data_IF_471993926803
#
_entry.id   IF_471993926803
#
_cell.length_a   1.000
_cell.length_b   1.000
_cell.length_c   1.000
_cell.angle_alpha   90.00
_cell.angle_beta   90.00
_cell.angle_gamma   90.00
#
_symmetry.space_group_name_H-M   'P 1'
#
loop_
_entity.id
_entity.type
_entity.pdbx_description
1 polymer ?
#
# COMPACT_ATOMS: atom_id res chain seq x y z
N UNK A 1 16.41 -7.42 23.74
CA UNK A 1 15.79 -6.55 22.65
C UNK A 1 14.25 -7.75 22.06
N UNK A 2 12.59 -7.27 22.17
CA UNK A 2 11.75 -8.04 21.91
C UNK A 2 12.03 -7.87 20.38
N UNK A 3 12.72 -8.79 19.67
CA UNK A 3 12.49 -9.17 18.19
C UNK A 3 10.81 -9.13 17.45
N UNK A 4 10.25 -7.94 16.66
CA UNK A 4 9.44 -7.94 16.43
C UNK A 4 8.89 -8.36 14.78
N UNK A 5 8.25 -9.31 13.79
CA UNK A 5 8.03 -9.35 12.45
C UNK A 5 7.87 -7.76 11.92
N UNK A 6 8.16 -7.58 10.43
CA UNK A 6 7.94 -6.86 9.95
C UNK A 6 6.46 -6.21 9.20
N UNK A 7 5.43 -7.29 9.34
CA UNK A 7 3.95 -7.32 9.37
C UNK A 7 3.52 -7.01 10.38
N UNK A 8 4.25 -7.00 11.46
CA UNK A 8 3.58 -7.07 13.37
C UNK A 8 4.00 -5.14 13.22
N UNK A 9 5.30 -4.70 12.34
CA UNK A 9 5.57 -3.52 13.13
C UNK A 9 5.00 -2.44 12.28
N UNK A 10 4.46 -2.74 10.70
CA UNK A 10 3.48 -2.05 9.93
C UNK A 10 2.26 -2.05 10.59
N UNK A 11 1.60 -3.19 10.72
CA UNK A 11 0.41 -2.64 11.67
C UNK A 11 0.51 -1.97 12.64
N UNK A 12 1.46 -2.25 13.36
CA UNK A 12 1.48 -1.00 14.71
C UNK A 12 1.99 0.34 14.14
N UNK A 13 2.35 0.83 13.75
CA UNK A 13 3.11 1.57 13.14
C UNK A 13 1.86 2.59 12.24
N UNK A 14 1.09 1.44 11.14
CA UNK A 14 -0.42 2.55 11.19
C UNK A 14 -1.34 2.64 12.40
N UNK A 15 -1.04 1.55 13.18
CA UNK A 15 -2.40 2.21 14.78
C UNK A 15 -1.53 3.33 15.30
N UNK A 16 -0.52 3.41 15.46
CA UNK A 16 -0.17 4.65 15.88
C UNK A 16 -0.38 5.73 15.66
N UNK A 17 -0.19 6.00 14.23
CA UNK A 17 -0.44 7.23 13.07
C UNK A 17 -2.26 7.49 13.19
N UNK A 18 -2.64 6.41 13.94
CA UNK A 18 -4.17 6.87 14.13
C UNK A 18 -4.96 6.23 12.87
N UNK A 19 -4.80 5.40 11.84
CA UNK A 19 -5.32 5.03 11.01
C UNK A 19 -6.20 3.88 11.69
N UNK A 20 -7.82 4.34 10.76
CA UNK A 20 -8.54 3.56 11.73
C UNK A 20 -9.76 3.13 10.25
N UNK A 21 -8.58 3.04 9.03
CA UNK A 21 -9.37 2.88 7.88
C UNK A 21 -8.35 2.03 6.90
N UNK A 22 -8.40 1.07 6.16
CA UNK A 22 -7.58 0.84 5.50
C UNK A 22 -8.06 -0.11 3.84
N UNK A 23 -8.03 0.41 2.74
CA UNK A 23 -8.37 -0.04 2.23
C UNK A 23 -7.35 -0.99 1.36
N UNK A 24 -7.80 -2.19 1.17
CA UNK A 24 -7.21 -3.36 1.12
C UNK A 24 -7.51 -4.36 -0.09
N UNK A 25 -6.57 -4.86 -1.11
CA UNK A 25 -7.08 -6.13 -1.95
C UNK A 25 -5.67 -6.94 -1.61
N UNK A 26 -5.69 -8.46 -0.80
CA UNK A 26 -4.71 -9.28 -0.63
C UNK A 26 -4.39 -10.07 -1.65
N UNK A 27 -3.20 -10.32 -1.65
CA UNK A 27 -2.61 -10.88 -2.60
C UNK A 27 -1.57 -11.62 -2.07
N UNK A 28 -0.71 -12.40 -2.67
CA UNK A 28 0.26 -13.73 -2.50
C UNK A 28 1.56 -12.43 -2.00
N UNK A 29 1.91 -11.49 -2.25
CA UNK A 29 3.51 -10.80 -1.45
C UNK A 29 2.44 -9.92 -0.28
N UNK A 30 1.24 -10.00 0.17
CA UNK A 30 0.71 -9.16 1.25
C UNK A 30 -0.06 -10.42 2.36
N UNK A 31 0.00 -11.35 1.78
CA UNK A 31 -0.58 -12.46 2.56
C UNK A 31 -0.24 -11.95 4.40
N UNK A 32 0.94 -12.19 4.73
CA UNK A 32 1.31 -12.07 5.97
C UNK A 32 0.84 -10.58 6.73
N UNK A 33 0.80 -9.54 6.25
CA UNK A 33 0.26 -8.25 6.24
C UNK A 33 -1.01 -8.30 6.77
N UNK A 34 -1.84 -8.59 5.84
CA UNK A 34 -3.29 -9.04 5.73
C UNK A 34 -4.10 -10.08 6.83
N UNK A 35 -3.01 -11.00 6.87
CA UNK A 35 -3.41 -11.80 8.52
C UNK A 35 -2.91 -11.26 9.57
N UNK A 36 -1.93 -10.65 9.97
CA UNK A 36 -2.02 -9.99 11.21
C UNK A 36 -2.99 -8.22 11.01
N UNK A 37 -3.31 -8.06 10.07
CA UNK A 37 -4.31 -7.02 9.90
C UNK A 37 -5.86 -7.63 10.47
N UNK A 38 -5.86 -9.35 10.36
CA UNK A 38 -7.07 -9.21 10.31
C UNK A 38 -6.93 -9.86 12.17
N UNK A 39 -5.88 -10.71 12.30
CA UNK A 39 -6.04 -10.74 13.73
C UNK A 39 -5.69 -9.61 15.20
N UNK A 40 -5.53 -8.13 14.00
CA UNK A 40 -5.69 -7.19 15.27
C UNK A 40 -7.34 -6.12 15.24
N UNK A 41 -7.63 -5.74 16.47
CA UNK A 41 -8.56 -4.95 16.20
C UNK A 41 -7.96 -3.36 15.70
N UNK A 42 -9.44 -2.24 15.77
CA UNK A 42 -9.33 -0.90 15.44
C UNK A 42 -8.88 -0.10 14.06
N UNK A 43 -8.50 -1.44 13.36
CA UNK A 43 -8.33 -0.38 11.69
C UNK A 43 -9.54 -1.65 11.05
N UNK A 44 -10.60 -0.99 10.48
CA UNK A 44 -11.24 -1.83 9.82
C UNK A 44 -10.62 -1.45 8.25
N UNK A 45 -11.18 -2.63 7.70
CA UNK A 45 -10.60 -2.86 6.00
C UNK A 45 -11.92 -3.10 5.34
N UNK A 46 -11.62 -2.08 4.39
CA UNK A 46 -12.48 -2.07 2.91
C UNK A 46 -11.71 -2.98 2.07
N UNK A 47 -12.83 -4.00 1.70
CA UNK A 47 -12.11 -4.73 0.45
C UNK A 47 -12.84 -4.79 -0.68
N UNK A 48 -12.74 -3.38 -2.03
CA UNK A 48 -13.00 -3.29 -3.04
C UNK A 48 -12.89 -4.62 -4.04
N UNK A 49 -13.84 -4.60 -5.09
CA UNK A 49 -13.50 -5.62 -6.28
C UNK A 49 -12.27 -5.60 -7.27
N UNK A 50 -12.05 -4.47 -6.91
CA UNK A 50 -10.26 -4.01 -7.81
C UNK A 50 -9.88 -2.94 -7.48
N UNK A 51 -8.21 -2.78 -7.42
CA UNK A 51 -7.33 -2.29 -6.76
C UNK A 51 -7.81 -0.68 -7.67
N UNK A 52 -8.37 -0.75 -8.92
CA UNK A 52 -7.81 0.88 -9.30
C UNK A 52 -9.76 1.50 -8.50
N UNK A 53 -10.71 0.80 -7.90
CA UNK A 53 -12.17 1.60 -7.04
C UNK A 53 -11.20 1.47 -6.08
N UNK A 54 -10.03 0.51 -5.42
CA UNK A 54 -9.76 0.67 -3.79
C UNK A 54 -9.17 2.01 -3.87
N UNK A 55 -7.96 2.71 -4.57
CA UNK A 55 -7.67 3.79 -4.49
C UNK A 55 -8.09 4.91 -4.91
N UNK A 56 -9.77 4.78 -5.22
CA UNK A 56 -10.51 6.08 -5.86
C UNK A 56 -11.39 6.05 -4.47
N UNK A 57 -11.68 4.99 -3.56
CA UNK A 57 -12.50 4.99 -2.19
C UNK A 57 -11.32 5.66 -1.05
N UNK A 58 -9.70 5.23 -1.29
CA UNK A 58 -9.28 6.02 -0.44
C UNK A 58 -8.96 7.22 -0.79
N UNK A 59 -9.02 8.00 -1.66
CA UNK A 59 -9.41 9.04 -2.18
C UNK A 59 -10.33 10.15 -1.69
N UNK A 60 -11.80 9.04 -1.77
CA UNK A 60 -12.94 10.07 -1.69
C UNK A 60 -12.82 9.97 -0.07
N UNK A 61 -12.31 9.03 0.46
CA UNK A 61 -12.09 9.24 1.95
C UNK A 61 -11.51 10.25 2.96
N UNK A 62 -10.45 10.34 2.09
CA UNK A 62 -9.29 11.54 2.27
C UNK A 62 -10.10 12.51 2.01
N UNK A 63 -10.52 13.49 1.07
CA UNK A 63 -11.69 14.20 0.33
C UNK A 63 -12.43 14.70 1.42
N UNK A 64 -13.71 13.68 2.12
CA UNK A 64 -14.36 13.53 3.06
C UNK A 64 -14.21 13.74 4.34
N UNK A 65 -13.02 12.89 4.83
CA UNK A 65 -13.08 12.84 6.48
C UNK A 65 -11.81 13.95 6.89
N UNK A 66 -10.82 14.33 5.49
CA UNK A 66 -9.84 15.55 6.22
C UNK A 66 -8.36 14.45 6.19
N UNK A 67 -8.71 13.19 6.39
CA UNK A 67 -7.62 11.79 6.55
C UNK A 67 -6.78 11.38 5.46
N UNK A 68 -5.67 11.04 5.81
CA UNK A 68 -4.96 10.20 4.89
C UNK A 68 -5.62 9.21 4.86
N UNK A 69 -6.24 8.64 3.23
CA UNK A 69 -6.56 7.47 2.46
C UNK A 69 -5.08 6.38 2.66
N UNK A 70 -5.97 5.38 3.12
CA UNK A 70 -4.07 4.48 3.29
C UNK A 70 -4.75 3.03 2.31
N UNK A 71 -4.02 2.96 1.44
CA UNK A 71 -4.12 1.92 0.72
C UNK A 71 -3.43 0.79 0.59
N UNK A 72 -3.39 -0.78 1.12
CA UNK A 72 -2.70 -1.99 0.88
C UNK A 72 -2.70 -3.58 -0.39
N UNK A 73 -1.72 -3.02 -1.38
CA UNK A 73 -2.19 -3.93 -2.69
C UNK A 73 -1.11 -5.08 -2.42
N UNK A 74 -1.06 -5.99 -3.40
CA UNK A 74 0.04 -6.95 -3.80
C UNK A 74 0.67 -6.26 -5.18
N UNK A 75 2.27 -6.99 -5.40
CA UNK A 75 3.29 -6.80 -6.35
C UNK A 75 2.79 -6.64 -7.66
N UNK A 76 3.35 -6.04 -8.80
CA UNK A 76 3.01 -6.32 -10.28
C UNK A 76 1.27 -5.35 -10.47
N UNK A 77 0.57 -6.68 -11.02
CA UNK A 77 -0.79 -6.32 -11.44
C UNK A 77 -1.60 -5.31 -10.24
N UNK A 78 -1.23 -5.84 -9.14
CA UNK A 78 -2.19 -5.33 -8.01
C UNK A 78 -1.38 -3.83 -7.63
N UNK A 79 -0.08 -3.42 -7.45
CA UNK A 79 0.35 -1.91 -7.68
C UNK A 79 0.04 -1.00 -9.06
N UNK A 80 0.12 -1.82 -10.18
CA UNK A 80 -0.05 -0.75 -11.80
C UNK A 80 -1.63 -0.42 -11.53
N UNK A 81 -2.47 -1.32 -10.91
CA UNK A 81 -4.32 -0.92 -10.39
C UNK A 81 -4.38 0.32 -10.07
N UNK A 82 -3.46 0.78 -9.18
CA UNK A 82 -3.13 2.15 -8.43
C UNK A 82 -2.89 3.28 -8.95
N UNK A 83 -2.44 3.22 -10.32
CA UNK A 83 -1.50 4.19 -11.52
C UNK A 83 -2.73 5.04 -11.34
N UNK A 84 -3.65 5.44 -11.99
CA UNK A 84 -4.95 6.10 -11.81
C UNK A 84 -5.08 6.72 -10.68
N UNK A 85 -5.53 6.26 -9.81
CA UNK A 85 -5.43 6.61 -8.48
C UNK A 85 -4.34 7.93 -7.81
N UNK A 86 -3.37 6.70 -8.13
CA UNK A 86 -2.05 8.04 -7.86
C UNK A 86 -2.23 9.21 -8.25
N UNK A 87 -2.73 9.02 -9.81
CA UNK A 87 -1.99 10.54 -10.31
C UNK A 87 -3.02 11.31 -10.28
N UNK A 88 -4.40 10.83 -10.10
CA UNK A 88 -5.77 11.88 -9.51
C UNK A 88 -5.19 12.50 -8.01
N UNK A 89 -5.02 11.58 -7.15
CA UNK A 89 -4.99 12.28 -5.75
C UNK A 89 -3.05 13.26 -5.78
N UNK A 90 -2.57 12.77 -6.51
CA UNK A 90 -1.06 13.89 -6.74
C UNK A 90 -1.51 15.00 -7.47
N UNK A 91 -2.38 15.03 -8.40
CA UNK A 91 -2.83 16.27 -9.58
C UNK A 91 -3.75 17.05 -8.37
N UNK A 92 -4.91 16.24 -7.77
CA UNK A 92 -5.79 16.95 -6.79
C UNK A 92 -5.09 17.51 -5.21
N UNK A 93 -4.09 16.85 -4.82
CA UNK A 93 -2.89 17.24 -3.59
C UNK A 93 -4.09 16.53 -2.92
N UNK A 94 -4.80 15.38 -3.04
CA UNK A 94 -5.01 14.57 -1.79
C UNK A 94 -4.25 13.49 -1.38
N UNK A 95 -3.87 13.50 0.23
CA UNK A 95 -3.38 13.15 1.01
C UNK A 95 -3.53 11.42 1.02
N UNK A 96 -2.61 10.55 0.11
CA UNK A 96 -2.18 8.87 -0.18
C UNK A 96 -1.36 8.52 0.67
N UNK A 97 -1.48 7.35 1.27
CA UNK A 97 -0.45 6.36 1.23
C UNK A 97 -0.60 5.08 0.85
N UNK A 98 0.07 4.76 -0.30
CA UNK A 98 -0.21 3.61 -0.76
C UNK A 98 0.83 1.91 -0.72
N UNK A 99 0.82 1.12 -0.08
CA UNK A 99 1.55 0.12 0.32
C UNK A 99 1.28 -0.61 -1.10
N UNK A 100 2.33 -0.86 -1.81
CA UNK A 100 2.29 -2.01 -2.59
C UNK A 100 3.45 -3.50 -2.14
N UNK A 101 2.69 -4.38 -2.36
CA UNK A 101 3.20 -5.95 -2.17
C UNK A 101 4.62 -5.85 -3.27
N UNK A 102 5.85 -6.59 -2.98
CA UNK A 102 7.36 -6.89 -3.86
C UNK A 102 7.42 -7.58 -3.62
N UNK A 103 8.11 -8.68 -4.89
CA UNK A 103 8.57 -10.14 -4.71
C UNK A 103 9.70 -9.96 -3.95
N UNK A 104 10.40 -11.63 -3.45
CA UNK A 104 11.64 -11.33 -2.53
C UNK A 104 13.09 -10.21 -3.12
N UNK A 105 13.90 -9.85 -2.44
CA UNK A 105 14.50 -8.83 -2.87
C UNK A 105 15.65 -9.68 -4.11
N UNK A 106 16.48 -10.42 -3.44
CA UNK A 106 16.85 -11.76 -4.58
C UNK A 106 16.04 -11.64 -6.05
N UNK A 107 15.20 -11.52 -6.25
CA UNK A 107 14.27 -11.91 -7.34
C UNK A 107 14.11 -10.36 -8.49
N UNK A 108 14.55 -9.24 -7.35
CA UNK A 108 13.87 -8.22 -8.19
C UNK A 108 14.82 -7.75 -9.45
N UNK A 109 14.07 -7.32 -10.40
CA UNK A 109 15.08 -7.55 -11.69
C UNK A 109 14.96 -8.33 -11.90
N UNK A 110 14.38 -10.06 -12.16
CA UNK A 110 14.69 -10.66 -12.54
C UNK A 110 13.45 -11.48 -13.61
N UNK A 111 12.49 -10.39 -13.59
CA UNK A 111 11.56 -10.85 -14.51
C UNK A 111 10.33 -12.19 -13.59
N UNK A 112 10.41 -11.78 -12.39
CA UNK A 112 9.72 -12.94 -11.07
C UNK A 112 8.46 -12.74 -11.51
N UNK A 113 7.61 -13.55 -11.32
CA UNK A 113 5.96 -13.41 -11.27
C UNK A 113 5.28 -12.31 -10.34
N UNK A 114 4.45 -11.65 -11.16
CA UNK A 114 3.98 -10.79 -10.95
C UNK A 114 5.25 -9.52 -9.83
N UNK A 115 6.07 -9.53 -10.65
CA UNK A 115 7.09 -8.21 -10.65
C UNK A 115 7.02 -7.49 -11.31
N UNK A 116 7.10 -5.76 -11.25
CA UNK A 116 7.47 -4.49 -11.66
C UNK A 116 8.12 -3.85 -11.45
N UNK A 117 8.51 -2.88 -11.86
CA UNK A 117 9.28 -1.49 -11.53
C UNK A 117 8.10 -0.37 -10.95
N UNK A 118 7.55 -0.53 -10.25
CA UNK A 118 6.15 -0.28 -9.83
C UNK A 118 7.14 1.49 -9.25
N UNK A 119 8.45 1.67 -8.61
CA UNK A 119 8.54 2.87 -8.42
C UNK A 119 9.47 3.72 -9.46
N UNK A 120 9.44 3.41 -10.82
CA UNK A 120 9.87 3.59 -12.10
C UNK A 120 8.50 4.41 -12.32
N UNK A 121 7.79 3.68 -12.61
CA UNK A 121 6.09 3.59 -12.89
C UNK A 121 5.45 4.79 -12.18
N UNK A 122 5.45 4.82 -10.97
CA UNK A 122 5.06 6.11 -10.12
C UNK A 122 5.45 6.99 -9.51
N UNK A 123 6.78 7.11 -9.99
CA UNK A 123 7.55 8.53 -9.61
C UNK A 123 7.17 10.00 -10.19
N UNK A 124 6.67 9.70 -11.41
CA UNK A 124 6.21 11.28 -11.90
C UNK A 124 4.69 11.38 -11.45
N UNK A 125 4.21 10.39 -10.79
CA UNK A 125 2.70 10.78 -9.99
C UNK A 125 2.44 10.50 -8.52
N UNK A 126 3.89 10.66 -8.10
CA UNK A 126 3.82 10.49 -6.77
C UNK A 126 4.93 11.22 -6.05
N UNK A 127 4.28 11.92 -5.05
CA UNK A 127 5.38 12.97 -3.79
C UNK A 127 6.81 11.89 -3.56
N UNK A 128 6.50 11.24 -3.42
CA UNK A 128 7.75 10.08 -2.78
C UNK A 128 7.15 8.72 -2.84
N UNK A 129 8.03 8.01 -3.93
CA UNK A 129 8.03 6.57 -3.35
C UNK A 129 9.67 6.15 -3.47
N UNK A 130 9.60 5.03 -2.72
CA UNK A 130 10.63 4.16 -2.31
C UNK A 130 10.46 2.69 -2.18
N UNK A 131 11.47 1.67 -2.23
CA UNK A 131 11.65 0.01 -1.61
C UNK A 131 11.86 0.21 -0.16
N UNK A 132 10.51 0.08 0.85
CA UNK A 132 11.32 0.25 1.95
C UNK A 132 12.03 -0.62 2.28
N UNK A 133 12.32 -1.62 1.96
CA UNK A 133 13.44 -2.96 2.47
C UNK A 133 14.68 -2.93 1.77
N UNK A 134 14.80 -1.45 0.64
CA UNK A 134 16.21 -1.16 0.71
C UNK A 134 16.30 0.13 1.68
N UNK A 135 17.36 0.38 2.37
CA UNK A 135 17.96 1.62 3.01
C UNK A 135 17.95 2.64 1.99
N UNK A 136 17.48 3.68 2.38
CA UNK A 136 17.67 5.29 1.69
C UNK A 136 18.73 5.54 2.09
N UNK A 137 19.96 5.04 1.44
CA UNK A 137 21.18 5.87 1.34
C UNK A 137 20.90 7.63 1.45
#
# INVERSE_FOLDING_TARGET
>A
MRQISGNKLLVKALKEEGVTTLFGYPGACTIDISDELYRQSGIDIILPRHEQALVHEADAYARTTGKVGVCLVTSGPGATNLVTGLATANYDSVPLVCFTGQVARHLIGNDAFQEVDIVGITRSITKSVSYTHLRAH
#
